data_IF_468562058717
#
_entry.id   IF_468562058717
#
_cell.length_a   1.000
_cell.length_b   1.000
_cell.length_c   1.000
_cell.angle_alpha   90.00
_cell.angle_beta   90.00
_cell.angle_gamma   90.00
#
_symmetry.space_group_name_H-M   'P 1'
#
loop_
_entity.id
_entity.type
_entity.pdbx_description
1 polymer ?
#
# COMPACT_ATOMS: atom_id res chain seq x y z
N UNK A 1 16.54 -2.13 7.67
CA UNK A 1 15.53 -2.66 6.87
C UNK A 1 16.32 -3.26 5.33
N UNK A 2 15.82 -4.39 5.16
CA UNK A 2 16.83 -4.72 3.73
C UNK A 2 15.76 -4.52 2.18
N UNK A 3 16.77 -4.59 1.18
CA UNK A 3 15.40 -4.21 -0.23
C UNK A 3 14.47 -5.26 -0.19
N UNK A 4 14.63 -6.64 -0.12
CA UNK A 4 13.47 -7.30 0.19
C UNK A 4 12.29 -7.52 1.19
N UNK A 5 12.49 -6.51 2.44
CA UNK A 5 11.67 -6.50 3.60
C UNK A 5 10.96 -4.76 2.81
N UNK A 6 11.66 -4.08 2.44
CA UNK A 6 11.17 -2.89 1.77
C UNK A 6 9.81 -3.32 0.60
N UNK A 7 10.47 -4.78 -0.25
CA UNK A 7 9.31 -5.01 -1.35
C UNK A 7 8.54 -6.01 -1.16
N UNK A 8 8.45 -6.91 -0.04
CA UNK A 8 7.11 -6.97 0.56
C UNK A 8 6.32 -6.05 1.12
N UNK A 9 6.78 -5.55 2.21
CA UNK A 9 6.38 -4.51 2.91
C UNK A 9 5.11 -3.18 1.87
N UNK A 10 5.77 -3.05 0.59
CA UNK A 10 5.32 -2.09 -0.11
C UNK A 10 4.15 -2.73 -0.98
N UNK A 11 4.41 -4.54 -1.53
CA UNK A 11 3.45 -4.89 -2.04
C UNK A 11 2.23 -5.36 -1.28
N UNK A 12 2.13 -5.43 0.33
CA UNK A 12 1.21 -5.73 1.72
C UNK A 12 0.59 -4.51 1.43
N UNK A 13 1.38 -3.38 1.08
CA UNK A 13 0.56 -1.49 1.44
C UNK A 13 -0.75 -1.88 0.41
N UNK A 14 -0.12 -2.59 -0.87
CA UNK A 14 -1.01 -2.42 -2.26
C UNK A 14 -2.18 -3.26 -2.65
N UNK A 15 -1.85 -4.00 -1.81
CA UNK A 15 -2.30 -5.94 -1.49
C UNK A 15 -2.36 -6.49 -0.20
N UNK A 16 -3.57 -5.48 0.85
CA UNK A 16 -3.33 -5.86 2.11
C UNK A 16 -4.03 -7.28 2.30
N UNK A 17 -5.08 -7.53 1.96
CA UNK A 17 -5.53 -8.85 2.04
C UNK A 17 -5.57 -10.03 1.30
N UNK A 18 -4.54 -9.90 0.15
CA UNK A 18 -4.21 -10.73 -0.75
C UNK A 18 -3.62 -11.96 -0.25
N UNK A 19 -4.87 -13.17 -0.33
CA UNK A 19 -4.18 -14.76 -0.09
C UNK A 19 -2.92 -15.31 -0.80
N UNK A 20 -2.47 -16.31 -0.18
CA UNK A 20 -1.12 -16.60 -0.90
C UNK A 20 -1.20 -17.08 -2.42
N UNK A 21 -2.53 -17.91 -2.71
CA UNK A 21 -2.69 -18.48 -3.66
C UNK A 21 -2.94 -17.41 -4.91
N UNK A 22 -3.46 -16.17 -4.41
CA UNK A 22 -3.22 -14.95 -5.59
C UNK A 22 -2.19 -14.00 -5.84
N UNK A 23 -1.51 -14.02 -4.79
CA UNK A 23 0.21 -13.78 -4.96
C UNK A 23 0.95 -14.13 -5.66
N UNK A 24 0.78 -15.73 -5.61
CA UNK A 24 1.21 -16.71 -6.71
C UNK A 24 0.78 -16.63 -7.71
N UNK A 25 -0.67 -16.22 -8.03
CA UNK A 25 -0.59 -15.94 -9.45
C UNK A 25 -0.56 -14.86 -10.23
N UNK A 26 -0.28 -13.76 -9.54
CA UNK A 26 -0.10 -12.39 -9.64
C UNK A 26 1.56 -12.60 -10.08
N UNK A 27 2.41 -13.06 -9.01
CA UNK A 27 4.04 -12.87 -9.12
C UNK A 27 4.30 -14.18 -10.51
N UNK A 28 3.89 -14.87 -10.52
CA UNK A 28 4.35 -16.50 -10.69
C UNK A 28 5.18 -17.00 -10.03
N UNK A 29 5.19 -17.09 -8.85
CA UNK A 29 5.95 -17.66 -7.83
C UNK A 29 5.39 -18.66 -7.20
N UNK A 30 5.86 -20.14 -7.40
CA UNK A 30 5.53 -21.09 -6.40
C UNK A 30 4.16 -20.84 -5.16
N UNK A 31 3.10 -21.48 -4.65
CA UNK A 31 2.49 -20.42 -3.53
C UNK A 31 3.43 -21.06 -2.04
N UNK A 32 3.54 -21.75 -1.98
CA UNK A 32 4.78 -22.69 -0.82
C UNK A 32 6.21 -21.49 -1.16
N UNK A 33 6.47 -21.09 -1.66
CA UNK A 33 7.80 -19.95 -1.73
C UNK A 33 7.12 -18.92 -1.65
N UNK A 34 6.57 -18.33 -2.20
CA UNK A 34 5.74 -17.30 -1.65
C UNK A 34 5.58 -17.37 0.08
N UNK A 35 4.57 -18.52 0.44
CA UNK A 35 5.22 -18.25 2.37
C UNK A 35 6.08 -18.36 2.46
N UNK A 36 7.25 -18.95 2.01
CA UNK A 36 8.70 -18.70 2.56
C UNK A 36 8.99 -17.03 2.70
N UNK A 37 8.33 -16.47 1.34
CA UNK A 37 9.41 -15.43 1.62
C UNK A 37 9.10 -14.53 2.27
N UNK A 38 7.33 -14.24 2.68
CA UNK A 38 6.95 -13.96 3.74
C UNK A 38 7.51 -14.18 5.28
N UNK A 39 7.78 -15.39 5.12
CA UNK A 39 8.87 -15.82 6.62
C UNK A 39 9.92 -15.22 6.72
N UNK A 40 10.60 -14.25 6.17
CA UNK A 40 11.63 -13.92 5.49
C UNK A 40 13.39 -14.90 5.10
N UNK A 41 12.72 -16.00 4.42
CA UNK A 41 13.74 -16.60 3.51
C UNK A 41 14.08 -15.58 2.33
N UNK A 42 15.71 -15.67 2.05
CA UNK A 42 16.01 -14.74 0.91
C UNK A 42 15.27 -15.21 -0.01
N UNK A 43 15.40 -13.95 -0.81
CA UNK A 43 14.25 -13.60 -1.98
C UNK A 43 15.60 -13.92 -3.42
N UNK A 44 15.37 -14.30 -4.48
CA UNK A 44 16.38 -13.96 -5.25
C UNK A 44 15.45 -13.00 -6.46
N UNK A 45 16.70 -12.39 -7.38
CA UNK A 45 16.56 -11.65 -8.18
C UNK A 45 15.50 -11.62 -9.20
N UNK A 46 14.56 -13.17 -9.33
CA UNK A 46 13.55 -12.60 -10.56
C UNK A 46 12.51 -12.77 -9.62
N UNK A 47 12.51 -12.95 -8.59
CA UNK A 47 11.58 -13.08 -7.28
C UNK A 47 11.11 -11.83 -6.75
N UNK A 48 11.92 -10.78 -6.47
CA UNK A 48 11.83 -9.56 -6.64
C UNK A 48 11.46 -9.02 -7.40
N UNK A 49 11.80 -8.98 -8.65
CA UNK A 49 11.59 -8.77 -9.82
C UNK A 49 9.90 -8.70 -10.25
N UNK A 50 9.37 -9.41 -10.21
CA UNK A 50 8.57 -10.29 -10.51
C UNK A 50 7.55 -9.77 -9.03
N UNK A 51 7.64 -9.07 -8.04
CA UNK A 51 7.26 -8.45 -6.58
C UNK A 51 7.07 -7.07 -7.23
N UNK A 52 8.63 -6.12 -7.77
CA UNK A 52 8.68 -5.09 -8.52
C UNK A 52 7.15 -4.61 -9.77
N UNK A 53 7.30 -5.97 -10.94
CA UNK A 53 6.16 -5.70 -11.53
C UNK A 53 4.93 -5.65 -11.20
N UNK A 54 4.49 -6.79 -10.09
CA UNK A 54 2.92 -6.64 -9.68
C UNK A 54 2.76 -5.20 -8.90
N UNK A 55 3.79 -4.64 -8.41
CA UNK A 55 3.81 -3.62 -7.67
C UNK A 55 3.39 -2.29 -8.10
N UNK A 56 4.23 -1.93 -9.41
CA UNK A 56 4.06 -1.15 -10.75
C UNK A 56 2.93 -1.24 -11.53
N UNK A 57 2.70 -2.28 -12.07
CA UNK A 57 1.15 -2.57 -12.86
C UNK A 57 0.07 -2.28 -12.12
N UNK A 58 0.16 -2.25 -10.21
CA UNK A 58 -0.89 -1.84 -9.54
C UNK A 58 -1.14 -0.33 -9.51
N UNK A 59 0.62 0.44 -9.48
CA UNK A 59 0.36 2.00 -9.40
C UNK A 59 -0.13 2.44 -11.04
N UNK A 60 0.27 1.32 -12.19
CA UNK A 60 -0.07 2.30 -13.27
C UNK A 60 -1.74 2.34 -13.61
N UNK A 61 -2.19 1.23 -13.00
CA UNK A 61 -3.93 1.19 -12.91
C UNK A 61 -4.77 2.47 -12.52
N UNK A 62 -3.50 3.09 -11.32
CA UNK A 62 -4.01 4.52 -11.30
C UNK A 62 -3.22 5.51 -11.74
N UNK A 63 -3.58 5.92 -13.32
CA UNK A 63 -3.34 7.35 -13.39
C UNK A 63 -2.90 8.60 -12.91
N UNK A 64 -3.80 8.71 -11.55
CA UNK A 64 -3.52 9.87 -11.08
C UNK A 64 -2.34 9.46 -9.99
N UNK A 65 -1.68 8.65 -9.52
CA UNK A 65 -0.68 7.85 -8.81
C UNK A 65 0.41 8.26 -9.49
N UNK A 66 0.14 7.95 -10.63
CA UNK A 66 1.86 8.28 -11.32
C UNK A 66 1.85 9.82 -11.58
N UNK A 67 1.11 10.26 -12.15
CA UNK A 67 1.50 11.84 -11.58
C UNK A 67 1.55 12.32 -10.06
N UNK A 68 0.91 12.07 -9.41
CA UNK A 68 1.20 12.60 -7.85
C UNK A 68 2.67 11.85 -7.30
N UNK A 69 3.41 10.62 -7.90
CA UNK A 69 4.60 9.96 -7.91
C UNK A 69 5.70 11.06 -8.44
N UNK A 70 5.46 11.12 -9.82
CA UNK A 70 6.81 12.34 -10.48
C UNK A 70 6.47 14.06 -9.75
N UNK A 71 5.17 14.52 -9.48
CA UNK A 71 5.12 15.27 -8.79
C UNK A 71 5.29 15.65 -7.32
N UNK A 72 5.87 14.26 -6.78
CA UNK A 72 6.35 14.57 -5.20
C UNK A 72 7.89 13.99 -5.69
N UNK A 73 8.30 13.58 -6.83
CA UNK A 73 10.11 13.48 -7.14
C UNK A 73 10.30 14.58 -7.59
N UNK A 74 9.56 15.39 -7.84
CA UNK A 74 10.13 16.91 -8.31
C UNK A 74 9.99 18.09 -7.09
N UNK A 75 8.83 17.97 -6.05
CA UNK A 75 8.98 18.71 -5.51
C UNK A 75 10.13 18.13 -4.43
N UNK A 76 10.16 16.87 -3.88
CA UNK A 76 11.49 16.52 -3.15
C UNK A 76 13.20 17.29 -3.80
N UNK A 77 12.68 17.88 -5.11
CA UNK A 77 14.39 18.65 -5.55
C UNK A 77 14.08 20.05 -5.30
N UNK A 78 12.78 20.75 -4.90
CA UNK A 78 12.80 22.14 -4.99
C UNK A 78 12.11 22.23 -3.76
N UNK A 79 11.45 21.74 -2.90
CA UNK A 79 10.74 22.13 -1.58
C UNK A 79 11.94 22.11 -0.28
N UNK A 80 11.30 23.06 0.73
CA UNK A 80 12.64 22.34 1.71
C UNK A 80 12.22 21.32 2.66
N UNK A 81 12.72 20.68 3.65
CA UNK A 81 12.55 20.12 4.55
C UNK A 81 10.88 19.85 5.77
N UNK A 82 11.17 21.39 5.72
CA UNK A 82 9.75 22.23 6.75
C UNK A 82 8.74 22.16 6.05
N UNK A 83 8.75 22.14 4.51
CA UNK A 83 7.55 22.26 3.63
C UNK A 83 7.22 20.90 2.84
N UNK A 84 8.40 20.09 2.98
CA UNK A 84 7.17 18.58 2.61
C UNK A 84 7.08 18.53 4.17
N UNK A 85 7.59 18.38 5.35
CA UNK A 85 6.70 18.17 6.36
C UNK A 85 5.55 18.45 6.64
N UNK A 86 5.23 19.76 6.31
CA UNK A 86 3.82 20.36 6.27
C UNK A 86 2.49 19.62 4.93
N UNK A 87 3.60 19.64 3.77
CA UNK A 87 2.37 18.26 2.97
C UNK A 87 2.17 16.99 3.25
N UNK A 88 3.08 16.32 4.28
CA UNK A 88 3.01 15.39 4.49
C UNK A 88 2.00 15.05 5.74
N UNK A 89 1.92 15.93 6.68
CA UNK A 89 0.85 16.46 7.80
C UNK A 89 -0.35 16.32 7.00
N UNK A 90 -0.51 17.13 6.08
CA UNK A 90 -1.64 17.16 5.63
C UNK A 90 -2.00 15.90 4.61
N UNK A 91 -1.30 15.20 3.93
CA UNK A 91 -2.11 14.03 3.75
C UNK A 91 -2.55 12.72 4.53
N UNK A 92 -1.78 12.76 5.94
CA UNK A 92 -1.55 11.99 7.05
C UNK A 92 -2.84 12.15 7.63
N UNK A 93 -3.50 13.69 7.54
CA UNK A 93 -4.47 13.82 7.72
C UNK A 93 -6.41 13.38 7.63
N UNK A 94 -5.72 13.36 6.09
CA UNK A 94 -6.79 13.24 5.53
C UNK A 94 -7.09 12.01 4.98
N UNK A 95 -6.28 11.27 4.98
CA UNK A 95 -6.16 9.95 5.01
C UNK A 95 -6.77 8.94 6.16
N UNK A 96 -6.33 9.66 7.35
CA UNK A 96 -6.64 9.18 9.02
C UNK A 96 -8.05 9.45 9.06
N UNK A 97 -8.80 10.65 8.68
CA UNK A 97 -9.61 11.00 8.38
C UNK A 97 -11.00 10.35 7.61
N UNK A 98 -10.80 9.74 6.57
CA UNK A 98 -11.14 8.39 5.77
C UNK A 98 -11.20 7.22 6.91
N UNK A 99 -10.47 6.65 7.39
CA UNK A 99 -10.02 5.59 7.62
C UNK A 99 -11.05 5.41 9.32
N UNK A 100 -11.25 6.49 9.91
CA UNK A 100 -11.80 6.79 10.79
C UNK A 100 -13.34 7.15 10.80
N UNK A 101 -13.85 7.79 9.41
CA UNK A 101 -15.31 7.85 8.94
C UNK A 101 -15.97 6.47 8.78
N UNK A 102 -14.93 5.30 8.31
CA UNK A 102 -15.87 4.26 7.89
C UNK A 102 -16.04 3.51 9.70
N UNK A 103 -15.59 3.96 10.50
CA UNK A 103 -15.86 3.21 11.84
C UNK A 103 -17.16 3.85 12.74
N UNK A 104 -17.71 5.13 12.21
CA UNK A 104 -18.55 5.64 12.72
C UNK A 104 -20.51 5.73 11.85
N UNK A 105 -20.28 4.82 10.95
CA UNK A 105 -21.69 4.60 10.00
C UNK A 105 -22.14 2.94 10.64
N UNK A 106 -22.54 2.46 12.04
CA UNK A 106 -23.18 1.63 12.14
C UNK A 106 -24.43 2.77 12.87
N UNK A 107 -25.57 3.26 12.14
CA UNK A 107 -26.98 4.02 12.59
C UNK A 107 -27.38 2.90 14.07
N UNK A 108 -27.07 3.39 15.18
CA UNK A 108 -27.97 3.51 15.99
C UNK A 108 -29.15 4.27 16.08
N UNK A 109 -29.92 3.28 15.43
CA UNK A 109 -31.14 4.01 15.21
C UNK A 109 -32.13 2.73 15.60
N UNK A 110 -32.25 2.08 16.83
CA UNK A 110 -33.39 1.58 17.87
C UNK A 110 -33.22 2.45 19.38
N UNK A 111 -33.50 3.54 18.97
CA UNK A 111 -33.91 4.29 19.86
C UNK A 111 -35.39 4.01 19.59
N UNK A 112 -36.43 3.83 20.62
CA UNK A 112 -37.79 3.93 21.15
C UNK A 112 -39.03 4.52 20.42
N UNK A 113 -39.42 3.27 19.79
CA UNK A 113 -41.07 3.69 19.86
C UNK A 113 -41.46 2.90 20.83
N UNK A 114 -41.81 3.48 22.04
CA UNK A 114 -43.08 3.48 23.32
C UNK A 114 -44.38 3.69 22.23
N UNK A 115 -45.27 2.55 21.53
CA UNK A 115 -46.63 2.56 21.73
C UNK A 115 -47.02 0.86 22.39
#
# INVERSE_FOLDING_TARGET
MTLQEKTLQRYRQLFPNQPLREISACTGIQITRVFRLFNGKLMKVGELEAFEKAINDKIAENPSFEKLTSAVEEASTILTNDELAKVAEYIARKVSARTFGRFYIKPNYESAIIA
#
